data_IF_103764652002
#
_entry.id   IF_103764652002
#
_cell.length_a   1.000
_cell.length_b   1.000
_cell.length_c   1.000
_cell.angle_alpha   90.00
_cell.angle_beta   90.00
_cell.angle_gamma   90.00
#
_symmetry.space_group_name_H-M   'P 1'
#
loop_
_entity.id
_entity.type
_entity.pdbx_description
1 polymer ?
#
# COMPACT_ATOMS: atom_id res chain seq x y z
N UNK A 1 -1.84 24.35 -35.12
CA UNK A 1 -0.34 24.12 -35.29
C UNK A 1 -0.04 22.54 -35.13
N UNK A 2 0.28 21.33 -36.01
CA UNK A 2 0.87 20.37 -36.09
C UNK A 2 2.33 20.44 -35.08
N UNK A 3 1.97 19.03 -34.03
CA UNK A 3 3.36 19.07 -33.50
C UNK A 3 4.87 19.01 -33.88
N UNK A 4 4.81 18.98 -35.35
CA UNK A 4 6.12 18.63 -36.46
C UNK A 4 6.15 20.51 -36.64
N UNK A 5 5.49 20.91 -36.87
CA UNK A 5 5.82 22.45 -37.13
C UNK A 5 6.61 23.48 -35.51
N UNK A 6 6.06 22.52 -34.65
CA UNK A 6 6.21 23.20 -33.14
C UNK A 6 7.84 23.09 -32.51
N UNK A 7 8.14 21.48 -33.64
CA UNK A 7 9.52 20.81 -32.97
C UNK A 7 10.71 21.90 -34.27
N UNK A 8 9.98 21.96 -35.22
CA UNK A 8 11.22 23.23 -36.02
C UNK A 8 11.20 24.75 -35.85
N UNK A 9 10.45 24.92 -34.98
CA UNK A 9 10.64 26.88 -34.15
C UNK A 9 11.61 26.70 -33.24
N UNK A 10 12.26 25.50 -32.47
CA UNK A 10 13.02 25.04 -31.71
C UNK A 10 14.38 25.78 -31.92
N UNK A 11 14.92 26.83 -31.21
CA UNK A 11 16.19 27.57 -31.78
C UNK A 11 17.61 26.53 -31.82
N UNK A 12 18.85 26.29 -32.70
CA UNK A 12 19.72 25.32 -32.39
C UNK A 12 20.49 25.64 -31.70
N UNK A 13 20.73 25.03 -30.52
CA UNK A 13 21.65 24.89 -29.21
C UNK A 13 22.82 24.79 -29.27
N UNK A 14 23.67 25.49 -29.24
CA UNK A 14 25.21 25.38 -29.32
C UNK A 14 25.73 23.80 -28.71
N UNK A 15 26.74 23.26 -29.09
CA UNK A 15 27.38 22.33 -28.62
C UNK A 15 27.99 22.62 -27.29
N UNK A 16 28.14 23.51 -26.52
CA UNK A 16 28.50 24.12 -25.22
C UNK A 16 26.85 23.87 -24.21
N UNK A 17 25.84 24.44 -24.94
CA UNK A 17 24.55 24.49 -23.68
C UNK A 17 24.17 22.97 -24.05
N UNK A 18 24.67 22.43 -25.32
CA UNK A 18 24.19 20.76 -24.79
C UNK A 18 24.74 20.12 -23.51
N UNK A 19 26.39 20.23 -23.38
CA UNK A 19 27.35 19.70 -22.81
C UNK A 19 26.52 20.45 -21.32
N UNK A 20 26.48 21.51 -20.91
CA UNK A 20 26.44 22.35 -20.05
C UNK A 20 25.04 22.13 -19.28
N UNK A 21 23.46 21.81 -20.19
CA UNK A 21 22.52 21.00 -19.65
C UNK A 21 22.89 19.32 -19.85
N UNK A 22 23.13 19.33 -20.28
CA UNK A 22 23.26 17.52 -19.68
C UNK A 22 24.39 17.35 -18.50
N UNK A 23 25.42 18.24 -17.98
CA UNK A 23 26.01 17.51 -16.89
C UNK A 23 25.08 18.43 -15.82
N UNK A 24 24.22 19.59 -16.08
CA UNK A 24 23.87 19.77 -15.25
C UNK A 24 22.29 18.72 -15.04
N UNK A 25 22.16 17.95 -16.02
CA UNK A 25 20.83 17.01 -15.54
C UNK A 25 21.50 15.81 -15.03
N UNK A 26 22.79 15.49 -15.49
CA UNK A 26 23.49 14.21 -14.79
C UNK A 26 24.03 14.57 -13.21
N UNK A 27 23.78 16.33 -13.13
CA UNK A 27 23.85 16.33 -11.21
C UNK A 27 22.71 16.32 -10.62
N UNK A 28 21.71 16.37 -11.01
CA UNK A 28 20.61 16.26 -10.49
C UNK A 28 19.64 15.15 -10.43
N UNK A 29 19.75 13.79 -9.82
CA UNK A 29 18.81 12.96 -9.48
C UNK A 29 17.38 13.31 -9.23
N UNK A 30 16.50 13.35 -9.87
CA UNK A 30 14.91 13.77 -9.97
C UNK A 30 14.23 12.60 -9.52
N UNK A 31 13.06 12.59 -8.05
CA UNK A 31 12.61 11.70 -7.40
C UNK A 31 11.09 12.50 -7.71
N UNK A 32 10.42 10.99 -7.34
CA UNK A 32 9.10 11.65 -7.72
C UNK A 32 8.54 11.95 -6.52
N UNK A 33 7.27 12.80 -6.45
CA UNK A 33 6.89 13.72 -5.32
C UNK A 33 6.17 12.27 -4.34
N UNK A 34 6.87 12.39 -3.03
CA UNK A 34 5.94 11.31 -1.64
C UNK A 34 4.82 12.18 -0.97
N UNK A 35 4.06 11.37 -1.35
CA UNK A 35 2.35 11.13 -0.62
C UNK A 35 2.76 11.54 0.85
N UNK A 36 2.05 12.67 1.62
CA UNK A 36 2.67 12.56 3.08
C UNK A 36 2.53 11.63 4.10
N UNK A 37 1.77 10.87 3.58
CA UNK A 37 2.26 9.88 5.19
C UNK A 37 3.46 9.01 4.69
N UNK A 38 4.00 8.78 3.70
CA UNK A 38 5.16 8.34 3.18
C UNK A 38 6.50 9.10 3.31
N UNK A 39 6.48 10.32 3.55
CA UNK A 39 7.33 11.40 4.12
C UNK A 39 7.26 11.57 5.70
N UNK A 40 5.77 11.19 6.22
CA UNK A 40 5.84 11.03 7.58
C UNK A 40 6.77 9.67 8.07
N UNK A 41 6.61 8.58 7.47
CA UNK A 41 7.56 7.66 8.01
C UNK A 41 9.12 7.85 7.26
N UNK A 42 9.39 8.29 6.20
CA UNK A 42 11.01 8.96 6.26
C UNK A 42 11.36 9.42 6.96
N UNK A 43 10.58 10.42 7.71
CA UNK A 43 11.27 11.52 8.69
C UNK A 43 11.46 10.43 9.87
N UNK A 44 10.44 9.43 10.56
CA UNK A 44 10.60 8.60 11.42
C UNK A 44 12.37 7.73 11.65
N UNK A 45 11.98 6.87 10.04
CA UNK A 45 13.27 6.53 10.00
C UNK A 45 14.52 7.26 9.90
N UNK A 46 14.96 8.31 9.33
CA UNK A 46 15.67 9.68 9.29
C UNK A 46 15.96 9.61 10.92
N UNK A 47 15.23 9.82 12.38
CA UNK A 47 15.36 9.83 13.31
C UNK A 47 15.63 8.60 13.81
N UNK A 48 15.28 7.33 13.26
CA UNK A 48 16.43 6.05 13.46
C UNK A 48 17.96 6.49 13.89
N UNK A 49 17.80 6.74 12.26
CA UNK A 49 19.39 6.34 12.19
C UNK A 49 20.19 7.90 12.80
N UNK A 50 19.56 8.97 12.76
CA UNK A 50 20.23 9.87 14.04
C UNK A 50 20.62 9.19 15.21
N UNK A 51 19.79 9.32 15.47
CA UNK A 51 19.62 8.43 17.18
C UNK A 51 20.62 6.86 17.60
N UNK A 52 20.52 6.56 16.14
CA UNK A 52 21.72 5.47 16.44
C UNK A 52 23.21 5.90 16.08
N UNK A 53 23.51 7.19 15.12
CA UNK A 53 24.79 7.52 15.20
C UNK A 53 24.96 8.21 16.56
N UNK A 54 24.50 8.59 17.11
CA UNK A 54 24.30 9.39 18.78
C UNK A 54 25.03 7.82 19.39
N UNK A 55 24.19 6.78 19.30
CA UNK A 55 24.09 6.15 20.39
C UNK A 55 25.68 5.63 20.10
N UNK A 56 26.40 5.02 18.45
CA UNK A 56 27.92 4.50 18.36
C UNK A 56 28.67 5.96 19.30
N UNK A 57 28.33 7.05 19.03
CA UNK A 57 29.44 8.45 19.27
C UNK A 57 30.46 8.78 17.80
N UNK A 58 29.37 8.75 16.52
CA UNK A 58 29.81 8.96 15.72
C UNK A 58 29.57 10.33 15.37
N UNK A 59 30.53 11.18 15.17
CA UNK A 59 30.51 12.66 15.12
C UNK A 59 30.40 12.92 13.83
N UNK A 60 29.99 12.16 12.85
CA UNK A 60 30.29 12.19 11.27
C UNK A 60 28.78 12.97 10.69
N UNK A 61 28.92 13.55 9.84
CA UNK A 61 27.34 14.30 9.26
C UNK A 61 26.51 13.51 8.43
N UNK A 62 25.62 12.69 9.33
CA UNK A 62 24.84 11.67 9.03
C UNK A 62 23.96 11.72 7.31
N UNK A 63 23.86 11.13 6.40
CA UNK A 63 22.98 11.01 5.10
C UNK A 63 23.67 12.20 4.18
N UNK A 64 24.86 12.31 4.53
CA UNK A 64 25.13 13.11 3.12
C UNK A 64 24.72 12.71 1.48
N UNK A 65 24.67 14.14 0.90
CA UNK A 65 24.36 13.63 -0.75
C UNK A 65 26.07 13.03 -0.99
N UNK A 66 25.56 11.77 -1.83
CA UNK A 66 26.62 11.23 -2.45
C UNK A 66 27.68 10.57 -1.41
N UNK A 67 27.03 10.30 -0.56
CA UNK A 67 28.39 9.27 0.66
C UNK A 67 28.35 7.94 -0.11
N UNK A 68 29.24 7.16 0.86
CA UNK A 68 29.60 6.09 0.35
C UNK A 68 28.45 4.85 1.33
N UNK A 69 27.64 4.13 0.90
CA UNK A 69 26.52 2.93 1.30
C UNK A 69 27.72 2.70 3.09
N UNK A 70 26.57 2.24 3.75
CA UNK A 70 27.65 1.69 5.13
C UNK A 70 27.46 0.46 4.65
N UNK A 71 28.61 0.38 5.57
CA UNK A 71 28.96 -1.53 5.35
C UNK A 71 27.89 -2.33 5.74
N UNK A 72 27.82 -3.67 5.24
CA UNK A 72 26.61 -4.58 5.58
C UNK A 72 26.60 -5.08 7.17
N UNK A 73 27.68 -5.05 8.40
CA UNK A 73 28.55 -4.75 9.05
C UNK A 73 27.22 -3.62 10.47
N UNK A 74 27.59 -2.47 9.41
CA UNK A 74 27.01 -1.09 9.78
C UNK A 74 25.31 -1.14 10.03
N UNK A 75 24.96 -1.79 8.99
CA UNK A 75 23.39 -1.66 8.50
C UNK A 75 22.76 -2.76 9.37
N UNK A 76 23.23 -4.19 9.75
CA UNK A 76 22.75 -5.10 11.26
C UNK A 76 22.76 -4.68 12.06
N UNK A 77 24.18 -3.73 12.43
CA UNK A 77 23.87 -3.35 14.16
C UNK A 77 22.73 -2.02 13.50
N UNK A 78 22.53 -1.35 13.58
CA UNK A 78 21.63 -0.44 13.24
C UNK A 78 20.29 -1.30 13.43
N UNK A 79 19.87 -2.06 12.44
CA UNK A 79 18.79 -2.84 12.68
C UNK A 79 18.56 -3.89 14.40
N UNK A 80 19.92 -4.38 14.17
CA UNK A 80 19.60 -4.57 15.76
C UNK A 80 19.27 -3.58 16.62
N UNK A 81 19.95 -2.51 16.70
CA UNK A 81 20.09 -1.64 17.65
C UNK A 81 18.39 -1.25 17.49
N UNK A 82 17.63 -0.96 15.96
CA UNK A 82 16.12 -0.99 16.23
C UNK A 82 15.70 -1.59 17.05
N UNK A 83 15.70 -2.90 16.94
CA UNK A 83 15.22 -4.37 17.59
C UNK A 83 15.26 -3.55 18.89
N UNK A 84 16.60 -2.97 19.80
CA UNK A 84 16.55 -3.86 20.75
C UNK A 84 16.14 -2.55 21.50
N UNK A 85 16.26 -1.25 21.23
CA UNK A 85 15.20 0.07 21.49
C UNK A 85 13.46 0.03 21.15
N UNK A 86 13.57 -0.90 20.18
CA UNK A 86 11.52 -0.74 20.09
C UNK A 86 10.86 -1.20 20.47
N UNK A 87 9.45 -0.80 21.21
CA UNK A 87 8.54 -1.22 21.44
C UNK A 87 7.65 -1.90 20.81
N UNK A 88 7.14 -2.69 21.05
CA UNK A 88 5.77 -3.27 20.06
C UNK A 88 4.65 -2.80 20.68
N UNK A 89 3.40 -2.65 19.66
CA UNK A 89 2.42 -2.17 19.99
C UNK A 89 1.40 -3.65 20.44
N UNK A 90 1.99 -4.74 20.00
CA UNK A 90 1.04 -5.98 20.48
C UNK A 90 1.75 -6.39 21.51
N UNK A 91 2.81 -6.37 21.68
CA UNK A 91 3.94 -7.20 22.64
C UNK A 91 5.02 -6.21 23.32
N UNK A 92 6.00 -6.64 23.68
CA UNK A 92 6.85 -6.12 24.72
C UNK A 92 8.40 -5.81 23.07
N UNK A 93 8.84 -6.99 22.63
CA UNK A 93 8.81 -7.08 21.22
C UNK A 93 8.27 -6.41 19.79
N UNK A 94 8.67 -5.64 19.35
CA UNK A 94 8.76 -5.64 17.65
C UNK A 94 8.35 -6.83 17.07
N UNK A 95 7.28 -6.79 15.84
CA UNK A 95 7.48 -7.92 14.97
C UNK A 95 8.15 -8.18 13.68
N UNK A 96 8.53 -9.06 13.21
CA UNK A 96 9.46 -9.28 12.49
C UNK A 96 8.71 -8.17 11.01
N UNK A 97 7.40 -8.64 11.20
CA UNK A 97 7.11 -7.78 9.50
C UNK A 97 6.99 -5.77 10.42
N UNK A 98 7.08 -5.36 10.84
CA UNK A 98 7.44 -4.05 11.19
C UNK A 98 8.85 -3.78 11.26
N UNK A 99 9.98 -4.44 11.40
CA UNK A 99 11.26 -4.69 11.41
C UNK A 99 11.96 -4.36 9.94
N UNK A 100 11.08 -5.75 9.16
CA UNK A 100 11.11 -5.73 7.79
C UNK A 100 10.63 -3.98 6.74
N UNK A 101 9.63 -3.71 7.34
CA UNK A 101 8.84 -2.32 7.08
C UNK A 101 9.91 -1.28 7.09
N UNK A 102 10.87 -1.25 8.40
CA UNK A 102 11.66 -0.56 8.81
C UNK A 102 12.62 -0.37 7.97
N UNK A 103 13.56 -1.45 7.42
CA UNK A 103 14.63 -1.69 6.90
C UNK A 103 13.98 -1.15 5.21
N UNK A 104 13.03 -1.89 4.96
CA UNK A 104 12.60 -1.25 3.49
C UNK A 104 12.76 0.01 3.40
N UNK A 105 12.25 0.83 4.54
CA UNK A 105 11.66 2.07 4.41
C UNK A 105 12.67 3.09 4.52
N UNK A 106 14.03 2.49 5.28
CA UNK A 106 15.25 2.85 5.39
C UNK A 106 16.39 3.11 4.34
N UNK A 107 16.32 1.70 2.84
CA UNK A 107 16.84 1.48 2.11
C UNK A 107 16.10 3.05 0.84
N UNK A 108 14.76 3.32 0.83
CA UNK A 108 14.26 3.81 0.25
C UNK A 108 14.65 5.32 0.68
N UNK A 109 14.40 6.05 1.84
CA UNK A 109 14.43 7.09 2.73
C UNK A 109 16.10 7.47 2.26
N UNK A 110 17.09 6.23 2.73
CA UNK A 110 18.46 6.28 2.36
C UNK A 110 19.04 6.95 0.48
N UNK A 111 18.45 5.95 0.24
CA UNK A 111 18.71 6.65 -1.44
C UNK A 111 18.08 8.47 -1.74
N UNK A 112 16.55 8.88 -1.36
CA UNK A 112 16.44 10.03 -1.36
C UNK A 112 16.94 11.14 -0.29
N UNK A 113 18.08 11.16 0.24
CA UNK A 113 18.54 11.75 0.71
C UNK A 113 20.41 12.12 0.34
N UNK A 114 20.47 10.68 0.07
CA UNK A 114 22.42 10.29 -0.57
C UNK A 114 22.35 10.23 -1.87
N UNK A 115 21.39 9.87 -2.55
CA UNK A 115 21.06 10.25 -4.38
C UNK A 115 21.97 8.63 -4.23
N UNK A 116 22.55 7.66 -2.94
CA UNK A 116 23.17 6.54 -3.19
C UNK A 116 22.17 5.51 -2.93
N UNK A 117 21.88 4.10 -3.97
CA UNK A 117 21.27 2.83 -3.64
C UNK A 117 22.10 2.26 -2.43
N UNK A 118 21.98 1.36 -1.50
CA UNK A 118 22.39 0.61 -0.66
C UNK A 118 22.48 -0.48 -1.78
N UNK A 119 23.86 -1.34 -1.87
CA UNK A 119 23.64 -2.14 -3.09
C UNK A 119 23.15 -3.46 -2.66
N UNK A 120 22.11 -4.14 -3.59
CA UNK A 120 21.32 -5.37 -3.43
C UNK A 120 21.92 -6.73 -2.58
N UNK A 121 23.15 -7.07 -2.69
CA UNK A 121 23.40 -7.89 -2.01
C UNK A 121 23.85 -7.53 -0.30
N UNK A 122 24.23 -6.31 -0.43
CA UNK A 122 24.09 -5.73 1.34
C UNK A 122 22.68 -5.60 1.76
N UNK A 123 21.68 -5.30 1.15
CA UNK A 123 19.55 -4.86 1.09
C UNK A 123 19.48 -6.92 1.70
N UNK A 124 19.94 -7.72 0.85
CA UNK A 124 19.26 -8.92 1.53
C UNK A 124 20.54 -9.45 2.14
N UNK A 125 21.22 -9.43 2.75
CA UNK A 125 22.27 -9.94 3.37
C UNK A 125 21.27 -9.38 4.94
N UNK A 126 21.01 -7.99 5.12
CA UNK A 126 20.94 -7.59 6.11
C UNK A 126 19.22 -7.81 6.21
N UNK A 127 18.54 -8.26 5.31
CA UNK A 127 17.17 -8.87 5.04
C UNK A 127 16.94 -10.46 5.96
N UNK A 128 18.46 -11.41 5.32
CA UNK A 128 18.88 -12.66 6.15
C UNK A 128 19.13 -12.41 7.24
N UNK A 129 19.54 -11.31 8.00
CA UNK A 129 19.53 -11.48 9.45
C UNK A 129 18.68 -10.96 10.06
N UNK A 130 17.54 -10.35 9.54
CA UNK A 130 16.29 -9.89 10.30
C UNK A 130 15.56 -11.04 10.29
N UNK A 131 15.48 -11.75 9.06
CA UNK A 131 14.88 -13.51 9.25
C UNK A 131 15.15 -14.82 10.12
N UNK A 132 16.47 -14.41 10.30
CA UNK A 132 17.46 -15.48 11.35
C UNK A 132 17.56 -15.10 12.16
N UNK A 133 18.64 -14.30 12.23
CA UNK A 133 19.22 -13.91 13.91
C UNK A 133 18.07 -13.36 14.89
N UNK A 134 17.63 -11.73 13.99
CA UNK A 134 16.86 -11.24 15.13
C UNK A 134 15.47 -11.93 15.39
N UNK A 135 15.06 -13.05 14.18
CA UNK A 135 13.70 -13.75 14.65
C UNK A 135 14.27 -14.78 15.71
N UNK A 136 15.34 -15.45 15.98
CA UNK A 136 15.58 -16.30 16.79
C UNK A 136 15.96 -15.30 18.66
N UNK A 137 16.51 -14.32 18.64
CA UNK A 137 16.88 -13.38 19.52
C UNK A 137 15.16 -12.72 20.09
N UNK A 138 14.25 -13.16 19.65
CA UNK A 138 12.89 -12.96 20.27
C UNK A 138 11.75 -11.89 19.42
N UNK A 139 12.15 -11.83 18.25
CA UNK A 139 11.13 -10.90 17.50
C UNK A 139 9.65 -11.40 17.49
N UNK A 140 8.39 -10.78 17.53
CA UNK A 140 7.15 -10.81 18.18
C UNK A 140 6.44 -11.41 16.57
N UNK A 141 6.17 -12.83 16.94
CA UNK A 141 5.75 -13.50 15.84
C UNK A 141 3.57 -13.08 15.83
N UNK A 142 3.83 -12.45 16.84
CA UNK A 142 1.75 -12.06 17.07
C UNK A 142 1.27 -11.43 15.61
N UNK A 143 0.55 -11.97 15.17
CA UNK A 143 -0.37 -11.19 14.08
C UNK A 143 -1.58 -10.67 14.89
N UNK A 144 -1.60 -8.65 14.65
CA UNK A 144 -3.21 -8.41 15.28
C UNK A 144 -4.28 -9.02 14.53
N UNK A 145 -5.17 -9.50 15.68
CA UNK A 145 -5.90 -9.97 15.11
C UNK A 145 -7.29 -8.57 14.50
N UNK A 146 -7.89 -8.59 13.44
CA UNK A 146 -8.49 -7.91 13.01
C UNK A 146 -9.62 -8.42 13.11
N UNK A 147 -10.67 -7.15 13.98
CA UNK A 147 -12.08 -7.52 13.92
C UNK A 147 -12.42 -7.86 12.07
N UNK A 148 -13.17 -8.75 12.44
CA UNK A 148 -13.81 -8.65 10.85
C UNK A 148 -15.69 -8.51 11.21
N UNK A 149 -16.10 -7.94 9.98
CA UNK A 149 -17.19 -7.47 10.15
C UNK A 149 -18.01 -8.67 10.03
N UNK A 150 -18.98 -8.65 11.23
CA UNK A 150 -20.31 -9.67 10.83
C UNK A 150 -21.38 -9.38 10.86
N UNK A 151 -22.41 -10.47 10.93
CA UNK A 151 -23.58 -10.01 9.89
C UNK A 151 -24.45 -8.86 10.74
N UNK A 152 -24.25 -8.49 12.16
CA UNK A 152 -24.49 -7.30 12.98
C UNK A 152 -24.22 -5.89 12.19
N UNK A 153 -22.78 -5.97 12.24
CA UNK A 153 -22.23 -4.62 11.44
C UNK A 153 -22.72 -4.25 9.99
N UNK A 154 -23.20 -5.58 9.22
CA UNK A 154 -23.61 -5.32 8.29
C UNK A 154 -25.54 -4.65 7.98
N UNK A 155 -25.96 -5.55 8.98
CA UNK A 155 -27.16 -5.21 9.00
C UNK A 155 -27.32 -3.41 9.70
N UNK A 156 -26.69 -3.05 10.84
CA UNK A 156 -26.67 -1.82 10.89
C UNK A 156 -25.98 -0.57 10.18
N UNK A 157 -24.76 -1.27 9.05
CA UNK A 157 -24.28 -0.34 7.96
C UNK A 157 -25.76 -0.22 6.94
N UNK A 158 -26.31 -1.29 6.59
CA UNK A 158 -27.39 -1.78 5.70
C UNK A 158 -28.83 -0.15 6.59
N UNK A 159 -29.27 -0.52 7.58
CA UNK A 159 -30.09 0.23 8.10
C UNK A 159 -29.79 1.66 8.30
N UNK A 160 -28.59 1.88 8.67
CA UNK A 160 -28.06 3.19 8.82
C UNK A 160 -28.29 4.21 7.12
N UNK A 161 -27.99 3.21 6.21
CA UNK A 161 -27.08 3.45 4.61
C UNK A 161 -29.13 3.51 3.99
N UNK A 162 -30.54 2.67 4.75
CA UNK A 162 -31.20 2.54 4.19
C UNK A 162 -32.77 3.54 5.17
N UNK A 163 -32.52 3.80 6.35
CA UNK A 163 -33.44 4.22 7.04
C UNK A 163 -32.89 5.60 7.68
N UNK A 164 -31.84 5.95 7.59
CA UNK A 164 -31.21 6.98 8.65
C UNK A 164 -30.09 8.05 8.08
N UNK A 165 -29.75 7.53 6.57
CA UNK A 165 -29.15 8.27 5.59
C UNK A 165 -29.77 9.18 5.83
N UNK A 166 -29.94 10.45 6.05
CA UNK A 166 -30.51 12.08 5.07
C UNK A 166 -29.45 12.53 4.46
N UNK A 167 -28.27 11.91 4.17
CA UNK A 167 -27.26 12.45 2.83
C UNK A 167 -28.04 11.97 1.73
N UNK A 168 -28.72 13.44 1.35
CA UNK A 168 -28.42 13.62 -0.34
C UNK A 168 -27.23 13.44 -0.67
N UNK A 169 -26.84 11.84 -1.35
CA UNK A 169 -25.60 12.33 -2.13
C UNK A 169 -25.69 12.54 -3.34
N UNK A 170 -25.33 13.82 -3.62
CA UNK A 170 -25.07 14.55 -4.48
C UNK A 170 -23.77 13.94 -4.79
N UNK A 171 -23.74 12.47 -5.73
CA UNK A 171 -22.56 12.15 -5.89
C UNK A 171 -21.99 12.86 -6.99
N UNK A 172 -21.29 13.35 -7.25
CA UNK A 172 -20.67 14.28 -8.49
C UNK A 172 -20.69 13.64 -9.66
N UNK A 173 -21.30 12.06 -9.50
CA UNK A 173 -21.22 10.75 -10.79
C UNK A 173 -22.37 9.97 -10.72
N UNK A 174 -23.07 9.54 -11.78
CA UNK A 174 -23.71 8.31 -11.50
C UNK A 174 -23.26 7.16 -11.22
N UNK A 175 -24.19 6.14 -10.53
CA UNK A 175 -23.53 5.47 -10.97
C UNK A 175 -23.19 4.74 -9.43
N UNK A 176 -22.95 5.24 -8.73
CA UNK A 176 -21.43 4.97 -6.94
C UNK A 176 -22.70 5.05 -6.10
N UNK A 177 -22.32 4.00 -5.14
CA UNK A 177 -23.30 3.63 -4.30
C UNK A 177 -22.83 3.93 -2.70
N UNK A 178 -21.37 3.61 -2.41
CA UNK A 178 -20.39 4.11 -1.21
C UNK A 178 -18.92 4.00 -1.28
N UNK A 179 -18.31 5.74 -1.21
CA UNK A 179 -17.01 5.90 -1.13
C UNK A 179 -16.96 6.11 0.01
N UNK A 180 -15.54 5.39 0.23
CA UNK A 180 -14.58 5.60 1.72
C UNK A 180 -14.68 6.88 1.79
N UNK A 181 -14.85 7.68 3.03
CA UNK A 181 -13.89 8.28 3.75
C UNK A 181 -12.56 8.76 3.35
N UNK A 182 -11.56 7.87 3.26
CA UNK A 182 -10.40 7.95 2.99
C UNK A 182 -10.14 7.94 1.58
N UNK A 183 -10.77 7.88 0.64
CA UNK A 183 -10.71 7.44 -0.38
C UNK A 183 -11.55 8.59 -1.34
N UNK A 184 -12.06 9.94 -0.74
CA UNK A 184 -12.57 11.00 -1.37
C UNK A 184 -12.02 11.73 -2.31
N UNK A 185 -12.15 11.33 -3.30
CA UNK A 185 -11.48 11.81 -4.79
C UNK A 185 -10.89 10.79 -5.66
N UNK A 186 -10.76 9.52 -5.12
CA UNK A 186 -9.84 8.67 -5.65
C UNK A 186 -9.98 7.72 -7.06
N UNK A 187 -11.43 8.03 -7.33
CA UNK A 187 -12.40 7.30 -8.26
C UNK A 187 -12.77 5.47 -7.71
N UNK A 188 -12.00 5.61 -6.32
CA UNK A 188 -12.35 4.18 -5.96
C UNK A 188 -13.39 3.80 -5.28
N UNK A 189 -14.78 3.80 -5.69
CA UNK A 189 -15.68 3.70 -4.63
C UNK A 189 -16.68 2.16 -5.22
N UNK A 190 -17.69 1.78 -4.85
CA UNK A 190 -18.10 0.90 -5.02
C UNK A 190 -19.48 1.31 -5.59
N UNK A 191 -19.46 0.26 -6.98
CA UNK A 191 -20.76 0.83 -8.03
C UNK A 191 -21.45 -0.35 -7.40
N UNK A 192 -22.68 0.23 -8.26
CA UNK A 192 -23.82 -0.61 -8.75
C UNK A 192 -23.62 -2.36 -9.25
N UNK A 193 -22.61 -2.12 -10.06
CA UNK A 193 -22.07 -3.34 -10.36
C UNK A 193 -21.25 -4.35 -9.77
N UNK A 194 -21.10 -3.84 -8.49
CA UNK A 194 -20.72 -4.38 -7.30
C UNK A 194 -21.44 -5.06 -6.34
N UNK A 195 -22.78 -4.98 -6.42
CA UNK A 195 -23.52 -5.55 -5.72
C UNK A 195 -24.51 -6.41 -6.62
N UNK A 196 -25.26 -7.97 -6.48
CA UNK A 196 -25.98 -8.23 -7.24
C UNK A 196 -26.56 -9.00 -5.84
N UNK A 197 -28.69 -8.45 -6.02
CA UNK A 197 -29.70 -9.14 -5.33
C UNK A 197 -30.25 -10.08 -5.78
N UNK A 198 -29.99 -10.93 -5.41
CA UNK A 198 -30.56 -12.49 -5.73
C UNK A 198 -32.10 -12.86 -4.54
N UNK A 199 -33.20 -12.66 -5.12
CA UNK A 199 -34.18 -13.46 -4.47
C UNK A 199 -34.32 -15.05 -4.47
N UNK A 200 -33.90 -15.70 -3.65
CA UNK A 200 -34.05 -17.07 -3.58
C UNK A 200 -35.53 -17.71 -3.06
N UNK A 201 -36.42 -18.77 -3.28
CA UNK A 201 -37.64 -19.00 -2.96
C UNK A 201 -36.95 -20.24 -1.98
N UNK A 202 -37.93 -20.11 -1.11
CA UNK A 202 -38.14 -20.56 0.58
C UNK A 202 -38.73 -21.22 0.84
N UNK A 203 -39.48 -22.68 1.15
CA UNK A 203 -39.97 -23.07 1.56
C UNK A 203 -41.42 -23.35 1.08
N UNK A 204 -42.40 -24.43 1.28
CA UNK A 204 -43.08 -24.21 0.68
C UNK A 204 -44.31 -23.27 0.51
N UNK A 205 -44.29 -22.17 1.09
CA UNK A 205 -45.46 -21.19 0.82
C UNK A 205 -44.76 -19.61 0.06
N UNK A 206 -43.35 -20.20 -0.71
CA UNK A 206 -42.99 -19.15 -1.94
C UNK A 206 -42.68 -18.02 -0.98
N UNK A 207 -42.10 -17.82 0.25
CA UNK A 207 -41.32 -16.98 0.56
C UNK A 207 -40.12 -16.54 0.12
N UNK A 208 -39.51 -15.36 0.05
CA UNK A 208 -38.47 -14.95 -0.70
C UNK A 208 -37.37 -14.67 0.43
N UNK A 209 -36.23 -15.35 0.19
CA UNK A 209 -34.82 -15.07 0.99
C UNK A 209 -34.33 -13.74 0.01
N UNK A 210 -33.76 -12.90 0.85
CA UNK A 210 -33.10 -11.87 -0.43
C UNK A 210 -31.70 -12.12 0.01
N UNK A 211 -30.74 -12.28 -1.06
CA UNK A 211 -29.14 -12.40 -0.80
C UNK A 211 -28.73 -11.58 -1.34
N UNK A 212 -27.85 -10.63 -0.46
CA UNK A 212 -27.22 -9.74 -1.26
C UNK A 212 -25.73 -10.04 -1.45
N UNK A 213 -25.06 -10.22 -2.55
CA UNK A 213 -23.74 -10.41 -2.99
C UNK A 213 -22.69 -8.97 -3.10
N UNK A 214 -21.90 -9.30 -2.31
CA UNK A 214 -21.08 -7.71 -2.68
C UNK A 214 -19.60 -8.36 -3.49
N UNK A 215 -19.65 -7.54 -4.47
CA UNK A 215 -17.99 -7.91 -4.89
C UNK A 215 -16.97 -6.88 -4.10
N UNK A 216 -16.00 -7.74 -3.61
CA UNK A 216 -14.74 -6.65 -2.68
C UNK A 216 -14.02 -6.48 -3.93
N UNK A 217 -13.31 -5.55 -4.29
CA UNK A 217 -12.18 -5.50 -5.24
C UNK A 217 -10.58 -5.15 -4.46
N UNK A 218 -9.49 -5.92 -3.94
CA UNK A 218 -8.50 -5.86 -3.22
C UNK A 218 -7.74 -5.61 -3.91
N UNK A 219 -7.55 -3.99 -3.92
CA UNK A 219 -6.79 -3.59 -5.02
C UNK A 219 -4.84 -2.81 -3.93
N UNK A 220 -5.20 -3.79 -3.04
CA UNK A 220 -3.69 -3.36 -1.96
C UNK A 220 -2.51 -3.96 -2.79
N UNK A 221 -2.11 -3.14 -3.17
CA UNK A 221 -0.73 -3.28 -3.98
C UNK A 221 -0.49 -2.97 -5.62
N UNK A 222 -1.64 -2.65 -6.00
CA UNK A 222 -1.98 -2.65 -7.59
C UNK A 222 -2.35 -1.23 -7.98
N UNK A 223 -2.30 -0.38 -7.11
CA UNK A 223 -2.96 0.95 -7.09
C UNK A 223 -2.91 1.80 -8.05
N UNK A 224 -1.64 1.55 -8.97
CA UNK A 224 -1.30 2.47 -10.19
C UNK A 224 -1.42 1.82 -11.70
N UNK A 225 -1.95 0.40 -11.74
CA UNK A 225 -1.69 0.24 -12.50
C UNK A 225 -2.96 0.43 -13.50
N UNK A 226 -2.83 1.49 -14.50
CA UNK A 226 -4.20 1.93 -15.60
C UNK A 226 -4.92 0.28 -15.71
N UNK A 227 -6.04 0.24 -16.51
CA UNK A 227 -6.88 -1.18 -16.81
C UNK A 227 -6.44 -1.14 -18.25
N UNK A 228 -5.02 -2.50 -18.32
CA UNK A 228 -5.30 -3.00 -19.63
C UNK A 228 -6.31 -3.04 -20.15
N UNK A 229 -6.62 -2.15 -21.18
CA UNK A 229 -7.51 -2.32 -22.35
C UNK A 229 -7.24 -3.68 -22.97
N UNK A 230 -7.13 -4.60 -23.28
CA UNK A 230 -7.02 -5.80 -23.62
C UNK A 230 -8.19 -5.53 -24.86
N UNK A 231 -7.82 -4.77 -26.23
CA UNK A 231 -8.66 -5.15 -27.42
C UNK A 231 -7.67 -5.93 -27.80
N UNK A 232 -8.12 -7.67 -27.75
CA UNK A 232 -7.83 -8.54 -28.92
C UNK A 232 -6.25 -8.29 -29.59
N UNK A 233 -5.69 -9.45 -29.83
CA UNK A 233 -4.90 -10.02 -30.41
C UNK A 233 -4.36 -11.20 -30.33
N UNK A 234 -4.51 -12.44 -31.21
CA UNK A 234 -4.32 -13.75 -30.95
C UNK A 234 -2.81 -14.15 -30.65
N UNK A 235 -2.65 -14.97 -29.82
CA UNK A 235 -1.79 -16.21 -30.04
C UNK A 235 -2.17 -17.32 -29.04
N UNK A 236 -2.45 -18.28 -29.75
CA UNK A 236 -2.42 -19.81 -29.15
C UNK A 236 -1.64 -20.40 -28.00
N UNK A 237 -2.12 -21.22 -26.86
CA UNK A 237 -1.52 -22.15 -26.45
C UNK A 237 -0.62 -22.28 -26.05
N UNK A 238 -0.01 -22.25 -24.30
CA UNK A 238 0.52 -22.84 -23.46
C UNK A 238 -0.05 -23.28 -22.17
N UNK A 239 -0.39 -24.44 -21.81
CA UNK A 239 -1.14 -24.84 -21.19
C UNK A 239 -0.79 -24.10 -19.41
N UNK A 240 -0.97 -24.42 -18.33
CA UNK A 240 -1.72 -24.05 -16.55
C UNK A 240 -0.59 -23.07 -16.23
N UNK A 241 -1.38 -21.76 -15.74
CA UNK A 241 -1.72 -22.19 -13.67
C UNK A 241 -2.60 -21.06 -14.06
N UNK A 242 -3.97 -21.86 -13.46
CA UNK A 242 -4.61 -20.48 -12.64
C UNK A 242 -4.25 -19.61 -11.21
N UNK A 243 -3.60 -18.31 -11.86
CA UNK A 243 -3.56 -17.48 -10.90
C UNK A 243 -4.44 -15.57 -11.35
N UNK A 244 -5.21 -16.12 -11.83
CA UNK A 244 -6.17 -14.73 -12.07
C UNK A 244 -7.05 -14.89 -11.19
N UNK A 245 -8.08 -15.61 -10.39
CA UNK A 245 -9.24 -15.28 -9.28
C UNK A 245 -9.08 -14.89 -7.86
N UNK A 246 -7.47 -14.37 -7.84
CA UNK A 246 -7.42 -13.57 -6.06
C UNK A 246 -7.65 -12.33 -6.16
N UNK A 247 -8.25 -11.29 -7.45
CA UNK A 247 -8.52 -10.07 -6.97
C UNK A 247 -9.82 -9.31 -6.77
N UNK A 248 -10.95 -10.56 -6.30
CA UNK A 248 -12.24 -10.58 -6.55
C UNK A 248 -12.49 -11.64 -5.02
N UNK A 249 -13.37 -11.05 -4.21
CA UNK A 249 -13.99 -12.01 -2.79
C UNK A 249 -15.64 -11.64 -2.97
N UNK A 250 -16.55 -12.70 -3.01
CA UNK A 250 -17.94 -12.47 -2.89
C UNK A 250 -18.11 -12.76 -1.77
N UNK A 251 -18.84 -11.97 -0.72
CA UNK A 251 -19.63 -12.10 0.48
C UNK A 251 -20.74 -12.56 0.37
N UNK A 252 -22.03 -13.27 0.89
CA UNK A 252 -22.90 -13.78 0.74
C UNK A 252 -23.40 -12.83 2.48
N UNK A 253 -24.62 -11.90 1.95
CA UNK A 253 -25.15 -11.83 3.18
C UNK A 253 -26.75 -12.39 2.98
N UNK A 254 -27.07 -13.56 4.32
CA UNK A 254 -28.24 -13.60 4.32
C UNK A 254 -29.06 -12.92 5.58
N UNK A 255 -30.48 -12.89 5.20
CA UNK A 255 -31.16 -12.45 6.77
C UNK A 255 -31.45 -13.28 7.30
N UNK A 256 -30.70 -13.61 8.37
CA UNK A 256 -31.04 -14.38 9.62
C UNK A 256 -32.03 -13.99 10.43
N UNK A 257 -33.34 -14.77 9.47
CA UNK A 257 -34.88 -14.77 10.33
C UNK A 257 -35.01 -15.63 12.04
N UNK A 258 -33.78 -15.82 12.22
CA UNK A 258 -33.76 -16.25 13.96
C UNK A 258 -33.32 -14.91 14.69
N UNK A 259 -32.62 -13.95 13.86
CA UNK A 259 -32.35 -12.89 14.76
C UNK A 259 -33.48 -11.34 15.23
N UNK A 260 -34.50 -12.47 15.84
CA UNK A 260 -35.65 -11.51 16.40
C UNK A 260 -34.96 -10.10 17.08
N UNK A 261 -33.73 -9.52 16.65
CA UNK A 261 -33.32 -8.63 17.84
C UNK A 261 -32.91 -8.50 19.46
N UNK A 262 -32.50 -10.35 19.50
CA UNK A 262 -32.40 -10.80 20.76
C UNK A 262 -31.14 -11.05 20.94
N UNK A 263 -30.12 -10.51 20.71
CA UNK A 263 -28.41 -10.82 20.83
C UNK A 263 -28.10 -10.42 22.44
N UNK A 264 -27.07 -10.57 22.73
CA UNK A 264 -27.30 -10.24 24.30
C UNK A 264 -26.46 -8.87 24.52
N UNK A 265 -26.65 -8.07 25.48
CA UNK A 265 -26.11 -6.41 25.29
C UNK A 265 -24.97 -6.62 25.52
#
# INVERSE_FOLDING_TARGET
MSRQARRQQLPLITREEVHSKEAEYNRSRHHKPVVALTTKTYYRTKALWKNFYEYIDEDKPCLQKHEHPPSPGRLKHFIEWVFETSFGVLTEHITLKSLENTWYNFCAMYFRETDVAIPQTAADDVRCFIKTELKTKGLAQIRRHKALADALDVAWLLTYLWCYDKHEFRHPRPGVIVESSAYRGSNEAMRYKDFELVGLPTGPENTLELVLKVKFRYEKNNRDQKPQTHASENVEDDEDVNDHDDKYKWVLFREDRTCCGRCPR
#
